data_IF_770669251509
#
_entry.id   IF_770669251509
#
_cell.length_a   1.000
_cell.length_b   1.000
_cell.length_c   1.000
_cell.angle_alpha   90.00
_cell.angle_beta   90.00
_cell.angle_gamma   90.00
#
_symmetry.space_group_name_H-M   'P 1'
#
loop_
_entity.id
_entity.type
_entity.pdbx_description
1 polymer ?
#
# COMPACT_ATOMS: atom_id res chain seq x y z
N UNK A 1 -38.30 4.33 33.42
CA UNK A 1 -38.00 4.61 31.91
C UNK A 1 -36.64 4.64 30.79
N UNK A 2 -36.18 4.06 30.50
CA UNK A 2 -35.01 3.82 29.68
C UNK A 2 -34.02 5.54 29.66
N UNK A 3 -33.34 5.47 30.26
CA UNK A 3 -31.98 6.21 29.06
C UNK A 3 -31.85 5.97 28.03
N UNK A 4 -32.01 6.79 26.53
CA UNK A 4 -31.59 6.03 25.77
C UNK A 4 -30.41 6.49 25.71
N UNK A 5 -29.43 5.90 25.59
CA UNK A 5 -27.75 5.91 25.05
C UNK A 5 -27.76 6.60 23.91
N UNK A 6 -27.29 7.54 23.74
CA UNK A 6 -26.24 7.84 22.70
C UNK A 6 -25.03 6.56 22.67
N UNK A 7 -25.49 5.89 21.44
CA UNK A 7 -24.22 5.25 20.86
C UNK A 7 -23.30 6.06 20.65
N UNK A 8 -22.13 6.79 21.57
CA UNK A 8 -21.07 6.76 20.83
C UNK A 8 -20.77 5.66 21.26
N UNK A 9 -19.49 5.29 19.76
CA UNK A 9 -18.64 5.66 19.15
C UNK A 9 -18.55 4.75 17.87
N UNK A 10 -18.11 5.37 16.74
CA UNK A 10 -17.34 4.59 15.19
C UNK A 10 -16.33 3.85 15.88
N UNK A 11 -16.96 2.69 14.88
CA UNK A 11 -15.52 2.03 14.12
C UNK A 11 -15.42 1.88 12.99
N UNK A 12 -15.12 3.14 12.62
CA UNK A 12 -13.93 3.02 11.06
C UNK A 12 -12.87 3.93 11.38
N UNK A 13 -12.10 2.90 12.38
CA UNK A 13 -10.68 3.34 12.34
C UNK A 13 -9.77 1.76 13.00
N UNK A 14 -9.12 1.33 11.87
CA UNK A 14 -9.00 -0.40 12.76
C UNK A 14 -8.53 -1.28 11.15
N UNK A 15 -7.69 -1.19 10.55
CA UNK A 15 -6.86 -2.07 9.87
C UNK A 15 -5.68 -1.82 10.84
N UNK A 16 -5.07 -2.51 11.41
CA UNK A 16 -4.05 -3.07 12.04
C UNK A 16 -3.20 -3.73 11.03
N UNK A 17 -3.29 -3.50 9.92
CA UNK A 17 -3.24 -4.54 8.18
C UNK A 17 -1.53 -4.45 7.98
N UNK A 18 -0.71 -5.39 8.15
CA UNK A 18 0.00 -5.60 7.12
C UNK A 18 -0.43 -5.51 5.52
N UNK A 19 -0.08 -5.03 4.73
CA UNK A 19 -0.46 -4.72 3.08
C UNK A 19 0.62 -5.91 3.18
N UNK A 20 0.08 -6.64 2.04
CA UNK A 20 0.74 -7.31 0.98
C UNK A 20 1.03 -7.27 -0.42
N UNK A 21 1.63 -6.57 -1.43
CA UNK A 21 0.94 -6.54 -2.66
C UNK A 21 2.15 -7.18 -3.88
N UNK A 22 1.67 -7.42 -4.94
CA UNK A 22 2.68 -7.91 -6.25
C UNK A 22 1.89 -7.74 -7.22
N UNK A 23 3.25 -7.35 -8.14
CA UNK A 23 2.67 -6.95 -9.65
C UNK A 23 4.15 -7.88 -10.55
N UNK A 24 3.45 -8.46 -11.95
CA UNK A 24 4.36 -9.50 -12.49
C UNK A 24 4.63 -9.21 -13.53
N UNK A 25 4.92 -6.92 -14.26
CA UNK A 25 5.51 -6.93 -15.33
C UNK A 25 6.04 -5.58 -15.25
N UNK A 26 7.21 -5.38 -14.68
CA UNK A 26 8.13 -6.55 -13.86
C UNK A 26 8.06 -7.21 -12.65
N UNK A 27 8.46 -8.23 -12.77
CA UNK A 27 7.70 -8.81 -11.45
C UNK A 27 8.30 -7.93 -10.15
N UNK A 28 7.53 -7.50 -9.14
CA UNK A 28 7.48 -6.46 -8.29
C UNK A 28 6.98 -6.66 -6.92
N UNK A 29 7.50 -6.69 -5.45
CA UNK A 29 6.83 -7.00 -4.22
C UNK A 29 6.72 -5.83 -3.41
N UNK A 30 5.40 -5.46 -2.50
CA UNK A 30 5.29 -4.12 -1.55
C UNK A 30 5.32 -4.76 -0.16
N UNK A 31 5.22 -4.70 0.64
CA UNK A 31 4.86 -5.15 2.27
C UNK A 31 4.92 -3.86 2.93
N UNK A 32 4.00 -3.56 3.65
CA UNK A 32 3.79 -2.00 4.12
C UNK A 32 3.44 -2.38 5.80
N UNK A 33 3.80 -2.30 6.59
CA UNK A 33 3.56 -2.54 8.11
C UNK A 33 3.76 -0.94 8.94
N UNK A 34 3.29 -0.88 10.05
CA UNK A 34 3.67 0.19 10.73
C UNK A 34 5.24 0.96 10.84
N UNK A 35 5.58 -0.14 10.80
CA UNK A 35 7.20 0.06 11.29
C UNK A 35 8.35 1.03 9.56
N UNK A 36 7.86 -0.22 8.51
CA UNK A 36 8.50 0.60 7.19
C UNK A 36 7.42 -0.17 5.93
N UNK A 37 8.04 0.17 5.12
CA UNK A 37 7.74 0.15 3.72
C UNK A 37 9.11 -0.48 2.68
N UNK A 38 8.68 -1.86 2.72
CA UNK A 38 9.56 -3.16 1.85
C UNK A 38 9.10 -2.79 0.69
N UNK A 39 10.14 -2.34 -0.37
CA UNK A 39 10.06 -2.46 -1.73
C UNK A 39 10.72 -3.49 -2.37
N UNK A 40 10.81 -4.24 -3.19
CA UNK A 40 11.79 -5.37 -3.95
C UNK A 40 11.22 -5.18 -5.72
N UNK A 41 11.97 -4.98 -6.30
CA UNK A 41 11.74 -5.27 -7.82
C UNK A 41 12.81 -6.60 -8.13
N UNK A 42 12.49 -7.48 -9.16
CA UNK A 42 13.13 -8.59 -9.69
C UNK A 42 14.69 -8.31 -9.61
N UNK A 43 15.04 -8.80 -9.30
CA UNK A 43 17.02 -8.71 -9.68
C UNK A 43 17.69 -7.61 -9.17
N UNK A 44 16.54 -6.92 -8.28
CA UNK A 44 17.36 -5.67 -7.33
C UNK A 44 17.21 -5.75 -6.23
N UNK A 45 17.83 -5.26 -4.99
CA UNK A 45 18.01 -5.35 -4.08
C UNK A 45 16.64 -4.51 -3.00
N UNK A 46 16.26 -5.33 -2.15
CA UNK A 46 14.64 -4.57 -1.33
C UNK A 46 15.31 -3.26 -0.75
N UNK A 47 14.47 -2.60 -1.16
CA UNK A 47 14.57 -1.01 -0.76
C UNK A 47 13.54 -0.89 0.57
N UNK A 48 14.09 -0.58 1.67
CA UNK A 48 13.37 0.08 2.80
C UNK A 48 13.24 1.34 2.85
N UNK A 49 12.05 1.93 3.07
CA UNK A 49 11.15 3.44 3.30
C UNK A 49 10.47 3.34 4.60
N UNK A 50 10.85 4.45 5.33
CA UNK A 50 9.94 4.77 6.46
C UNK A 50 8.40 4.90 6.31
N UNK A 51 7.92 4.11 7.27
CA UNK A 51 6.10 4.39 7.13
C UNK A 51 6.13 5.68 6.75
N UNK A 52 4.85 6.02 6.19
CA UNK A 52 4.34 7.45 6.01
C UNK A 52 2.65 7.48 6.52
N UNK A 53 1.75 7.93 7.31
CA UNK A 53 0.54 7.67 7.61
C UNK A 53 -0.22 7.85 6.05
N UNK A 54 -1.18 7.39 5.85
CA UNK A 54 -1.59 7.25 4.46
C UNK A 54 -2.88 8.44 4.51
N UNK A 55 -2.69 9.25 3.82
CA UNK A 55 -4.08 10.33 3.29
C UNK A 55 -5.46 9.18 2.37
N UNK A 56 -6.38 9.06 3.36
CA UNK A 56 -7.60 8.82 2.56
C UNK A 56 -8.23 9.42 1.88
N UNK A 57 -8.78 9.05 0.61
CA UNK A 57 -9.62 9.89 -0.43
C UNK A 57 -10.78 8.83 -1.26
N UNK A 58 -11.75 9.61 -1.01
CA UNK A 58 -13.25 8.25 -0.89
C UNK A 58 -12.64 6.99 -0.68
N UNK A 59 -12.31 5.62 -2.05
CA UNK A 59 -11.84 4.56 -1.99
C UNK A 59 -10.63 4.53 -2.07
N UNK A 60 -9.55 5.15 -1.63
CA UNK A 60 -8.27 5.28 -2.57
C UNK A 60 -7.54 5.81 -0.82
N UNK A 61 -6.34 5.19 -0.90
CA UNK A 61 -5.23 5.60 0.07
C UNK A 61 -3.92 5.63 0.04
N UNK A 62 -3.30 6.97 0.17
CA UNK A 62 -2.09 7.18 -0.88
C UNK A 62 -1.14 7.35 0.26
N UNK A 63 0.28 6.48 0.21
CA UNK A 63 1.19 6.77 0.63
C UNK A 63 2.57 7.94 -0.15
N UNK A 64 3.25 9.15 0.37
CA UNK A 64 4.07 9.37 -0.47
C UNK A 64 5.29 8.96 0.74
N UNK A 65 6.31 8.53 0.82
CA UNK A 65 7.38 8.51 1.65
C UNK A 65 8.77 8.38 0.89
N UNK A 66 9.91 8.53 1.44
CA UNK A 66 10.83 8.42 0.72
C UNK A 66 12.80 8.11 1.54
N UNK A 67 13.28 8.02 0.99
CA UNK A 67 14.82 7.65 1.84
C UNK A 67 16.33 8.58 1.32
N UNK A 68 16.86 8.07 1.97
CA UNK A 68 18.48 9.12 1.66
C UNK A 68 19.44 7.64 0.79
N UNK A 69 19.94 8.18 -0.11
CA UNK A 69 21.00 7.35 -0.70
C UNK A 69 22.19 7.88 -1.23
N UNK A 70 23.18 7.40 -1.39
CA UNK A 70 24.84 7.87 -1.56
C UNK A 70 24.26 9.00 -3.53
N UNK A 71 23.12 8.47 -4.00
CA UNK A 71 23.49 9.53 -4.95
C UNK A 71 22.26 10.02 -4.84
N UNK A 72 21.40 10.81 -3.85
CA UNK A 72 20.51 11.26 -3.36
C UNK A 72 19.10 10.60 -2.88
N UNK A 73 18.48 11.35 -3.14
CA UNK A 73 16.94 10.97 -2.72
C UNK A 73 15.90 10.41 -3.24
N UNK A 74 15.56 9.28 -2.93
CA UNK A 74 14.40 8.40 -3.77
C UNK A 74 12.74 8.49 -3.22
N UNK A 75 12.33 8.81 -3.77
CA UNK A 75 10.75 8.95 -3.56
C UNK A 75 9.93 7.67 -4.02
N UNK A 76 8.81 7.11 -3.44
CA UNK A 76 8.24 6.29 -3.40
C UNK A 76 6.93 6.82 -3.51
N UNK A 77 5.84 6.89 -4.22
CA UNK A 77 4.22 7.02 -3.90
C UNK A 77 3.20 6.04 -4.22
N UNK A 78 2.52 5.29 -3.21
CA UNK A 78 1.91 3.79 -3.20
C UNK A 78 0.51 4.58 -3.36
N UNK A 79 -0.27 4.24 -4.32
CA UNK A 79 -1.55 4.41 -4.33
C UNK A 79 -2.26 2.86 -4.27
N UNK A 80 -3.20 2.66 -2.91
CA UNK A 80 -4.08 1.66 -2.87
C UNK A 80 -5.61 1.54 -2.50
N UNK A 81 -6.19 1.49 -3.91
CA UNK A 81 -8.08 1.58 -4.47
C UNK A 81 -8.28 0.39 -4.02
N UNK A 82 -9.32 0.74 -3.50
CA UNK A 82 -10.76 -0.23 -2.58
C UNK A 82 -11.22 -0.91 -4.23
N UNK A 83 -10.62 -2.00 -4.65
CA UNK A 83 -11.20 -2.32 -6.23
C UNK A 83 -10.88 -3.71 -6.19
N UNK A 84 -11.67 -4.38 -6.42
CA UNK A 84 -11.24 -6.05 -7.23
C UNK A 84 -10.05 -5.95 -8.28
N UNK A 85 -9.40 -6.43 -8.15
CA UNK A 85 -7.88 -6.79 -8.95
C UNK A 85 -7.64 -8.26 -9.11
N UNK A 86 -7.03 -9.04 -10.08
CA UNK A 86 -6.78 -10.28 -10.84
C UNK A 86 -5.29 -9.88 -11.27
N UNK A 87 -4.58 -11.27 -10.53
CA UNK A 87 -3.03 -11.50 -11.07
C UNK A 87 -3.18 -12.31 -12.30
N UNK A 88 -2.84 -11.97 -13.04
CA UNK A 88 -1.63 -13.08 -14.59
C UNK A 88 -1.82 -14.58 -14.18
N UNK A 89 -1.30 -14.87 -12.93
CA UNK A 89 -0.67 -16.28 -13.28
C UNK A 89 -1.48 -17.40 -12.36
N UNK A 90 -2.40 -16.85 -11.49
CA UNK A 90 -3.69 -17.79 -11.12
C UNK A 90 -5.01 -16.62 -10.72
N UNK A 91 -6.04 -17.16 -11.06
CA UNK A 91 -7.18 -16.49 -11.12
C UNK A 91 -7.54 -15.81 -9.58
N UNK A 92 -7.19 -15.62 -8.72
CA UNK A 92 -6.86 -15.13 -7.44
C UNK A 92 -7.01 -14.14 -7.52
N UNK A 93 -8.70 -13.22 -7.10
CA UNK A 93 -8.82 -12.22 -6.81
C UNK A 93 -8.42 -11.78 -5.78
N UNK A 94 -7.84 -10.60 -5.99
CA UNK A 94 -7.59 -9.47 -4.66
C UNK A 94 -8.40 -8.41 -4.26
N UNK A 95 -8.52 -8.09 -3.04
CA UNK A 95 -9.42 -6.66 -2.58
C UNK A 95 -9.20 -5.48 -3.19
N UNK A 96 -7.76 -5.13 -3.44
CA UNK A 96 -7.06 -3.62 -3.80
C UNK A 96 -6.35 -3.97 -5.11
N UNK A 97 -6.04 -2.73 -5.83
CA UNK A 97 -5.57 -2.43 -6.83
C UNK A 97 -4.52 -1.46 -6.03
N UNK A 98 -3.14 -1.83 -6.48
CA UNK A 98 -2.15 -1.34 -6.26
C UNK A 98 -1.08 -0.34 -7.45
N UNK A 99 -0.97 0.94 -7.09
CA UNK A 99 0.00 1.56 -8.35
C UNK A 99 1.40 1.96 -7.19
N UNK A 100 2.40 1.91 -7.53
CA UNK A 100 3.54 2.21 -6.80
C UNK A 100 4.38 3.01 -8.11
N UNK A 101 4.23 4.37 -7.30
CA UNK A 101 5.49 5.12 -8.36
C UNK A 101 6.81 5.62 -7.38
N UNK A 102 7.65 4.69 -7.67
CA UNK A 102 9.24 4.81 -7.78
C UNK A 102 10.19 5.56 -8.64
N UNK A 103 10.03 7.27 -8.12
CA UNK A 103 10.75 8.25 -9.23
C UNK A 103 10.31 8.26 -10.64
N UNK A 104 9.55 7.87 -10.74
CA UNK A 104 8.07 8.55 -11.76
C UNK A 104 8.46 7.26 -12.74
N UNK A 105 8.71 5.82 -12.21
CA UNK A 105 8.47 4.50 -12.57
C UNK A 105 7.39 4.22 -11.99
N UNK A 106 6.40 4.09 -12.70
CA UNK A 106 4.96 3.29 -12.14
C UNK A 106 4.89 1.83 -12.48
N UNK A 107 4.63 0.92 -10.93
CA UNK A 107 4.22 -0.14 -11.38
C UNK A 107 2.69 -0.43 -10.71
N UNK A 108 2.23 -1.54 -11.14
CA UNK A 108 0.91 -1.79 -11.53
C UNK A 108 0.49 -3.72 -10.67
N UNK A 109 -0.61 -3.76 -9.73
CA UNK A 109 -0.42 -4.68 -9.02
C UNK A 109 -1.92 -4.98 -7.94
N UNK A 110 -1.53 -5.78 -7.48
CA UNK A 110 -2.89 -6.15 -6.80
C UNK A 110 -2.10 -6.38 -4.90
N UNK A 111 -3.31 -6.20 -4.27
CA UNK A 111 -2.91 -6.62 -3.00
C UNK A 111 -4.16 -6.98 -2.24
N UNK A 112 -3.92 -7.31 -1.13
CA UNK A 112 -4.64 -7.83 0.27
C UNK A 112 -4.19 -7.28 1.76
#
# INVERSE_FOLDING_TARGET
>A
MLFAGCKTTDPIVGVEGQYSCEGANPFWKLDITKEEISFLLLDQEKEIFPYEMPVETDNRKLIVTSRETAEGKVWLKISIEESACYTSTVGKKFPYKVEVDRDGKVYYGCGE
#
